data_IF_600547265202
#
_entry.id   IF_600547265202
#
_cell.length_a   1.000
_cell.length_b   1.000
_cell.length_c   1.000
_cell.angle_alpha   90.00
_cell.angle_beta   90.00
_cell.angle_gamma   90.00
#
_symmetry.space_group_name_H-M   'P 1'
#
loop_
_entity.id
_entity.type
_entity.pdbx_description
1 polymer ?
#
# COMPACT_ATOMS: atom_id res chain seq x y z
N UNK A 1 4.82 -13.29 -12.03
CA UNK A 1 5.64 -12.76 -10.59
C UNK A 1 4.98 -12.61 -9.26
N UNK A 2 3.97 -12.65 -8.82
CA UNK A 2 3.52 -11.48 -7.44
C UNK A 2 4.45 -11.24 -7.08
N UNK A 3 4.17 -9.54 -6.35
CA UNK A 3 5.02 -8.94 -5.42
C UNK A 3 5.26 -9.90 -4.17
N UNK A 4 4.22 -10.54 -4.05
CA UNK A 4 4.02 -10.99 -2.65
C UNK A 4 4.96 -12.43 -2.32
N UNK A 5 5.17 -12.59 -3.44
CA UNK A 5 6.58 -14.08 -3.78
C UNK A 5 7.54 -13.70 -3.09
N UNK A 6 7.78 -12.63 -3.12
CA UNK A 6 9.16 -11.93 -3.14
C UNK A 6 9.02 -11.22 -1.23
N UNK A 7 8.22 -10.72 -0.79
CA UNK A 7 7.73 -10.51 -0.03
C UNK A 7 6.29 -10.19 0.70
N UNK A 8 5.87 -11.49 1.66
CA UNK A 8 4.72 -12.03 1.92
C UNK A 8 4.60 -10.65 3.59
N UNK A 9 3.82 -10.00 3.54
CA UNK A 9 3.51 -8.84 4.96
C UNK A 9 3.32 -10.29 6.07
N UNK A 10 3.54 -9.99 7.38
CA UNK A 10 2.78 -10.79 8.47
C UNK A 10 1.61 -9.51 8.89
N UNK A 11 0.60 -9.88 8.83
CA UNK A 11 -0.94 -9.11 9.19
C UNK A 11 -1.38 -9.70 10.52
N UNK A 12 -1.66 -8.99 11.60
CA UNK A 12 -2.07 -9.97 12.55
C UNK A 12 -3.94 -9.59 11.83
N UNK A 13 -4.03 -10.70 11.56
CA UNK A 13 -5.67 -10.13 10.99
C UNK A 13 -6.91 -10.59 12.33
N UNK A 14 -6.26 -10.62 13.52
CA UNK A 14 -7.48 -10.89 14.63
C UNK A 14 -7.63 -9.26 15.16
N UNK A 15 -7.01 -8.46 14.46
CA UNK A 15 -7.31 -7.17 14.61
C UNK A 15 -8.19 -6.61 13.38
N UNK A 16 -8.60 -7.35 12.23
CA UNK A 16 -9.39 -6.98 11.04
C UNK A 16 -10.94 -7.35 11.46
N UNK A 17 -11.78 -6.66 11.53
CA UNK A 17 -13.26 -7.02 11.05
C UNK A 17 -13.52 -6.55 10.33
N UNK A 18 -14.85 -7.53 9.67
CA UNK A 18 -15.26 -7.05 8.05
C UNK A 18 -16.62 -6.20 8.12
N UNK A 19 -16.86 -5.99 9.43
CA UNK A 19 -18.09 -5.61 9.40
C UNK A 19 -19.56 -5.73 8.90
N UNK A 20 -20.16 -4.61 8.29
CA UNK A 20 -21.20 -4.70 7.11
C UNK A 20 -20.61 -5.06 5.77
N UNK A 21 -19.16 -4.97 5.81
CA UNK A 21 -19.12 -5.40 3.79
C UNK A 21 -19.17 -6.98 3.23
N UNK A 22 -19.23 -6.93 2.31
CA UNK A 22 -19.34 -7.99 1.14
C UNK A 22 -18.55 -9.14 1.37
N UNK A 23 -18.45 -9.85 1.35
CA UNK A 23 -17.84 -11.35 1.75
C UNK A 23 -16.13 -10.72 0.69
N UNK A 24 -16.82 -11.06 -0.76
CA UNK A 24 -16.17 -10.29 -2.07
C UNK A 24 -15.32 -9.20 -2.10
N UNK A 25 -16.06 -7.92 -1.68
CA UNK A 25 -15.35 -6.97 -1.08
C UNK A 25 -14.08 -6.72 0.01
N UNK A 26 -14.42 -7.71 1.35
CA UNK A 26 -13.59 -8.00 1.99
C UNK A 26 -12.51 -8.83 1.80
N UNK A 27 -12.57 -9.74 1.04
CA UNK A 27 -11.50 -10.96 0.36
C UNK A 27 -10.41 -10.14 -0.65
N UNK A 28 -10.98 -8.36 -1.70
CA UNK A 28 -10.59 -8.33 -2.19
C UNK A 28 -9.54 -7.07 -1.56
N UNK A 29 -10.36 -6.48 -0.41
CA UNK A 29 -9.78 -5.88 0.65
C UNK A 29 -8.26 -6.44 1.21
N UNK A 30 -8.63 -7.63 1.98
CA UNK A 30 -7.31 -7.94 2.77
C UNK A 30 -6.09 -8.37 1.16
N UNK A 31 -6.09 -8.65 0.39
CA UNK A 31 -5.02 -8.50 -0.62
C UNK A 31 -4.52 -7.22 -0.47
N UNK A 32 -5.42 -6.16 -0.63
CA UNK A 32 -5.37 -4.85 -1.04
C UNK A 32 -3.87 -4.72 0.01
N UNK A 33 -4.36 -4.81 1.23
CA UNK A 33 -3.98 -4.66 2.13
C UNK A 33 -2.49 -5.09 2.50
N UNK A 34 -1.99 -6.22 1.83
CA UNK A 34 -0.90 -7.03 1.97
C UNK A 34 0.26 -6.19 1.18
N UNK A 35 -1.02 -5.64 -0.43
CA UNK A 35 0.02 -4.81 -1.58
C UNK A 35 0.69 -3.91 -0.54
N UNK A 36 -0.33 -3.11 -0.03
CA UNK A 36 0.03 -1.96 0.87
C UNK A 36 0.86 -2.02 1.67
N UNK A 37 1.28 -2.88 2.63
CA UNK A 37 2.15 -3.26 3.25
C UNK A 37 3.51 -3.41 2.52
N UNK A 38 3.23 -4.10 1.52
CA UNK A 38 4.83 -4.46 0.54
C UNK A 38 5.31 -3.25 -0.17
N UNK A 39 4.26 -2.51 -0.44
CA UNK A 39 4.64 -1.07 -0.76
C UNK A 39 5.23 -0.45 -0.12
N UNK A 40 4.86 -0.66 1.25
CA UNK A 40 5.62 0.37 1.96
C UNK A 40 7.39 -0.09 2.67
N UNK A 41 7.26 -1.24 2.55
CA UNK A 41 8.39 -2.46 2.67
C UNK A 41 9.24 -1.71 1.93
N UNK A 42 9.04 -2.16 0.70
CA UNK A 42 10.34 -1.56 -0.96
C UNK A 42 10.35 -0.20 -0.93
N UNK A 43 9.10 0.63 -0.77
CA UNK A 43 9.64 1.96 -0.17
C UNK A 43 10.52 2.34 0.82
N UNK A 44 10.51 1.70 2.08
CA UNK A 44 11.87 1.82 2.79
C UNK A 44 13.38 1.14 2.85
N UNK A 45 12.90 -0.06 2.54
CA UNK A 45 14.38 -0.98 1.96
C UNK A 45 14.92 0.22 0.51
N UNK A 46 14.40 1.24 -0.29
CA UNK A 46 14.82 1.96 -1.73
C UNK A 46 15.11 3.12 -0.51
N UNK A 47 15.06 3.69 0.37
CA UNK A 47 15.03 4.99 1.59
C UNK A 47 16.11 4.27 1.90
N UNK A 48 16.29 3.53 2.75
CA UNK A 48 17.76 2.96 3.47
C UNK A 48 18.82 2.50 2.74
N UNK A 49 18.92 2.29 1.30
CA UNK A 49 19.68 1.96 0.24
C UNK A 49 20.21 3.42 0.30
N UNK A 50 19.59 4.28 -0.32
CA UNK A 50 19.86 5.42 -0.69
C UNK A 50 20.62 5.88 0.69
N UNK A 51 20.03 5.75 1.62
CA UNK A 51 20.65 6.39 3.03
C UNK A 51 21.96 5.94 3.42
N UNK A 52 22.51 4.43 2.86
CA UNK A 52 23.43 3.60 3.34
C UNK A 52 24.40 4.29 2.45
N UNK A 53 24.43 4.14 1.03
CA UNK A 53 25.55 4.65 -0.34
C UNK A 53 26.11 3.16 -1.03
N UNK A 54 26.84 3.48 -1.79
CA UNK A 54 27.41 1.67 -2.08
C UNK A 54 28.35 1.26 -0.83
N UNK A 55 28.36 0.52 -0.29
CA UNK A 55 28.78 -0.50 0.86
C UNK A 55 30.24 0.00 0.96
N UNK A 56 31.21 -0.37 2.15
CA UNK A 56 32.56 0.21 2.42
C UNK A 56 32.77 -0.67 2.21
N UNK A 57 34.31 -0.80 1.01
CA UNK A 57 35.30 -1.70 1.26
C UNK A 57 36.60 -1.64 2.39
N UNK A 58 36.52 -3.03 2.73
CA UNK A 58 37.74 -2.77 3.74
C UNK A 58 39.11 -3.06 2.89
N UNK A 59 39.01 -3.29 1.77
CA UNK A 59 40.35 -3.57 0.91
C UNK A 59 40.72 -2.29 0.10
N UNK A 60 41.93 -2.51 -0.75
CA UNK A 60 42.32 -1.27 -1.45
C UNK A 60 41.63 -1.55 -2.63
N UNK A 61 40.35 -0.82 -3.50
CA UNK A 61 39.97 -0.50 -4.30
C UNK A 61 40.48 -0.02 -5.35
N UNK A 62 40.08 -1.07 -6.62
CA UNK A 62 40.94 -0.23 -7.69
C UNK A 62 39.35 0.47 -8.46
N UNK A 63 39.74 1.40 -9.76
CA UNK A 63 39.14 1.64 -9.89
C UNK A 63 37.65 1.61 -11.26
N UNK A 64 38.14 -0.31 -11.12
CA UNK A 64 37.40 -1.00 -11.83
C UNK A 64 36.21 -1.59 -10.63
N UNK A 65 36.40 -1.86 -9.37
CA UNK A 65 36.00 -2.65 -8.33
C UNK A 65 34.98 -1.47 -7.63
N UNK A 66 35.13 0.03 -7.27
CA UNK A 66 34.39 0.92 -7.33
C UNK A 66 33.18 1.35 -8.00
N UNK A 67 34.00 1.42 -9.12
CA UNK A 67 32.48 1.38 -10.33
C UNK A 67 31.54 0.09 -10.39
N UNK A 68 31.78 -1.12 -9.95
CA UNK A 68 31.27 -2.40 -10.09
C UNK A 68 30.09 -2.45 -8.63
N UNK A 69 30.96 -2.21 -7.58
CA UNK A 69 30.02 -1.66 -6.69
C UNK A 69 28.85 -0.62 -6.44
N UNK A 70 29.70 0.57 -7.68
CA UNK A 70 28.59 1.74 -7.55
C UNK A 70 27.50 1.14 -8.25
N UNK A 71 27.66 0.49 -9.58
CA UNK A 71 26.70 -0.41 -9.92
C UNK A 71 25.89 -0.97 -9.42
N UNK A 72 26.45 -2.39 -8.86
CA UNK A 72 25.40 -2.79 -7.73
C UNK A 72 24.41 -2.04 -7.28
N UNK A 73 24.98 -1.19 -6.57
CA UNK A 73 24.39 -0.75 -5.28
C UNK A 73 23.08 0.02 -6.12
N UNK A 74 23.15 0.93 -7.46
CA UNK A 74 22.40 1.39 -8.20
C UNK A 74 21.58 0.44 -8.55
N UNK A 75 21.65 -0.69 -8.97
CA UNK A 75 20.84 -2.48 -9.88
C UNK A 75 20.07 -3.10 -8.43
N UNK A 76 20.39 -2.30 -7.11
CA UNK A 76 19.64 -3.00 -6.00
C UNK A 76 18.63 -2.20 -5.73
N UNK A 77 18.97 -0.67 -5.60
CA UNK A 77 17.65 0.30 -5.45
C UNK A 77 17.01 0.08 -7.10
N UNK A 78 16.97 0.03 -7.85
CA UNK A 78 15.98 -0.35 -9.31
C UNK A 78 15.53 -1.78 -8.89
N UNK A 79 16.21 -2.80 -8.88
CA UNK A 79 15.30 -3.68 -7.99
C UNK A 79 14.40 -3.40 -7.08
N UNK A 80 14.69 -3.07 -6.09
CA UNK A 80 13.21 -2.48 -5.14
C UNK A 80 12.72 -1.70 -5.80
N UNK A 81 12.75 -0.90 -6.51
CA UNK A 81 11.93 0.19 -6.97
C UNK A 81 11.13 -0.62 -7.82
N UNK A 82 11.47 -1.53 -8.67
CA UNK A 82 10.36 -2.08 -9.87
C UNK A 82 9.42 -3.11 -8.80
N UNK A 83 10.03 -3.72 -7.34
CA UNK A 83 8.92 -4.51 -6.30
C UNK A 83 7.89 -3.45 -5.82
N UNK A 84 8.43 -2.34 -5.41
CA UNK A 84 7.61 -1.05 -4.98
C UNK A 84 6.12 -0.80 -6.07
N UNK A 85 6.74 -0.33 -7.61
CA UNK A 85 5.78 -0.52 -8.37
C UNK A 85 5.26 -0.95 -9.08
N UNK A 86 5.46 -2.61 -9.22
CA UNK A 86 4.73 -3.29 -9.33
C UNK A 86 3.78 -3.69 -7.51
N UNK A 87 3.85 -3.25 -6.33
CA UNK A 87 2.91 -3.78 -5.31
C UNK A 87 1.90 -2.43 -5.38
N UNK A 88 2.43 -1.47 -5.58
CA UNK A 88 1.31 -0.02 -6.06
C UNK A 88 0.84 -0.28 -7.89
N UNK A 89 1.17 -0.82 -8.16
CA UNK A 89 0.14 -1.51 -9.50
C UNK A 89 -1.21 -2.78 -9.20
N UNK A 90 -0.25 -3.19 -8.36
CA UNK A 90 -1.45 -4.48 -8.02
C UNK A 90 -2.67 -4.01 -6.94
N UNK A 91 -1.94 -3.01 -6.24
CA UNK A 91 -3.05 -2.64 -5.58
C UNK A 91 -3.89 -1.53 -6.21
N UNK A 92 -3.52 -0.67 -6.51
CA UNK A 92 -4.48 -0.15 -8.27
C UNK A 92 -5.68 -0.93 -8.63
N UNK A 93 -5.16 -1.83 -9.10
CA UNK A 93 -5.95 -2.85 -9.57
C UNK A 93 -6.85 -3.60 -8.59
N UNK A 94 -6.75 -3.68 -7.63
CA UNK A 94 -7.62 -4.33 -6.56
C UNK A 94 -8.12 -2.96 -5.92
N UNK A 95 -8.36 -1.67 -5.77
CA UNK A 95 -8.90 -0.64 -5.48
C UNK A 95 -10.03 -0.60 -6.91
N UNK A 96 -9.66 -0.57 -8.23
CA UNK A 96 -10.26 -0.80 -9.53
C UNK A 96 -11.72 -1.69 -9.34
N UNK A 97 -10.70 -3.04 -8.41
CA UNK A 97 -11.91 -3.71 -9.03
C UNK A 97 -12.88 -4.05 -7.85
N UNK A 98 -12.43 -3.63 -6.48
CA UNK A 98 -13.38 -3.08 -5.30
C UNK A 98 -14.38 -2.19 -6.06
N UNK A 99 -14.13 -1.05 -6.80
CA UNK A 99 -15.00 -0.31 -7.80
C UNK A 99 -15.34 -0.77 -8.50
N UNK A 100 -15.46 -1.82 -9.72
CA UNK A 100 -15.96 -2.84 -10.45
C UNK A 100 -17.03 -3.12 -10.17
N UNK A 101 -17.06 -3.88 -8.71
CA UNK A 101 -17.91 -4.95 -8.32
C UNK A 101 -18.78 -3.77 -7.21
N UNK A 102 -18.98 -2.34 -6.90
CA UNK A 102 -20.02 -1.74 -6.11
C UNK A 102 -20.84 -0.73 -7.40
N UNK A 103 -20.30 -0.43 -8.20
CA UNK A 103 -21.23 0.50 -9.20
C UNK A 103 -22.43 0.61 -9.63
N UNK A 104 -22.64 -0.51 -9.33
CA UNK A 104 -24.71 -0.68 -9.03
C UNK A 104 -25.38 -0.07 -7.85
N UNK A 105 -24.49 -0.44 -6.85
CA UNK A 105 -24.65 -0.16 -4.86
C UNK A 105 -24.94 1.11 -4.74
N UNK A 106 -25.03 2.28 -5.06
CA UNK A 106 -24.43 3.06 -4.49
C UNK A 106 -25.53 3.73 -3.09
N UNK A 107 -24.55 3.85 -2.46
CA UNK A 107 -25.33 3.94 -0.68
C UNK A 107 -25.43 2.50 -0.38
N UNK A 108 -24.88 1.89 -0.70
CA UNK A 108 -23.96 0.81 0.01
C UNK A 108 -23.21 1.02 0.84
N UNK A 109 -22.91 0.06 2.31
CA UNK A 109 -21.70 0.08 2.59
C UNK A 109 -20.29 -0.33 1.68
N UNK A 110 -20.55 -1.38 0.82
CA UNK A 110 -19.61 -1.48 0.11
C UNK A 110 -18.98 -0.49 -0.37
N UNK A 111 -19.77 0.72 -1.68
CA UNK A 111 -20.16 1.65 -1.65
C UNK A 111 -19.11 2.75 -1.17
N UNK A 112 -19.36 3.20 -0.09
CA UNK A 112 -19.48 4.19 0.47
C UNK A 112 -17.59 3.48 1.04
N UNK A 113 -16.99 2.74 1.05
CA UNK A 113 -15.64 2.05 1.61
C UNK A 113 -14.85 2.07 0.35
N UNK A 114 -15.69 1.55 -0.80
CA UNK A 114 -14.97 1.63 -1.99
C UNK A 114 -14.76 3.35 -2.75
N UNK A 115 -15.34 4.34 -1.65
CA UNK A 115 -15.13 5.37 -2.35
C UNK A 115 -13.76 6.09 -1.28
N UNK A 116 -14.37 5.46 -0.20
CA UNK A 116 -12.75 5.81 0.88
C UNK A 116 -11.49 5.60 0.83
N UNK A 117 -11.49 4.48 0.21
CA UNK A 117 -10.22 3.82 -0.26
C UNK A 117 -9.96 4.77 -1.64
N UNK A 118 -10.64 5.17 -2.62
CA UNK A 118 -9.94 5.86 -3.58
C UNK A 118 -9.99 6.95 -3.05
N UNK A 119 -10.35 8.00 -2.45
CA UNK A 119 -10.03 9.08 -1.43
C UNK A 119 -8.57 8.70 -1.18
N UNK A 120 -8.38 8.23 -0.22
CA UNK A 120 -7.46 7.94 1.08
C UNK A 120 -5.87 7.88 0.19
N UNK A 121 -5.90 7.40 -0.86
CA UNK A 121 -4.80 6.87 -2.12
C UNK A 121 -4.86 7.83 -2.97
N UNK A 122 -5.68 8.74 -3.22
CA UNK A 122 -5.81 10.20 -3.87
C UNK A 122 -6.17 9.89 -5.55
N UNK A 123 -7.22 10.86 -5.66
CA UNK A 123 -8.02 11.18 -6.50
C UNK A 123 -8.32 10.50 -7.72
N UNK A 124 -6.56 10.19 -8.31
CA UNK A 124 -6.28 9.51 -9.77
C UNK A 124 -6.97 8.03 -9.38
N UNK A 125 -6.92 7.48 -8.77
CA UNK A 125 -7.51 5.91 -8.91
C UNK A 125 -9.07 5.88 -8.73
N UNK A 126 -9.63 6.98 -9.04
CA UNK A 126 -11.36 7.17 -9.36
C UNK A 126 -11.60 7.02 -10.53
N UNK A 127 -10.84 6.93 -11.42
CA UNK A 127 -11.51 6.63 -13.00
C UNK A 127 -10.80 5.62 -14.07
N UNK A 128 -11.27 4.35 -13.52
CA UNK A 128 -10.34 3.35 -14.29
C UNK A 128 -9.02 3.73 -14.90
N UNK A 129 -8.27 4.48 -14.06
CA UNK A 129 -7.09 4.62 -14.80
C UNK A 129 -5.56 4.36 -13.67
N UNK A 130 -5.32 3.19 -13.74
CA UNK A 130 -4.40 2.46 -13.16
C UNK A 130 -3.11 3.51 -13.26
N UNK A 131 -2.85 4.19 -14.37
CA UNK A 131 -1.48 5.22 -14.42
C UNK A 131 -1.23 6.31 -13.45
N UNK A 132 -2.18 6.42 -12.79
CA UNK A 132 -1.72 7.34 -11.48
C UNK A 132 -1.07 6.42 -10.46
N UNK A 133 -1.17 4.95 -10.30
CA UNK A 133 -0.43 4.48 -9.30
C UNK A 133 0.77 4.63 -8.71
N UNK A 134 1.94 5.09 -9.64
CA UNK A 134 3.18 6.15 -8.88
C UNK A 134 3.36 6.94 -7.72
N UNK A 135 2.22 7.86 -7.79
CA UNK A 135 1.84 8.99 -7.19
C UNK A 135 0.71 8.64 -6.10
N UNK A 136 0.33 7.53 -6.32
CA UNK A 136 -0.92 7.32 -5.06
C UNK A 136 -0.29 6.71 -3.76
N UNK A 137 -0.94 7.42 -2.43
CA UNK A 137 -0.91 7.61 -1.30
C UNK A 137 -0.61 5.92 -0.61
N UNK A 138 -0.42 4.60 -1.12
CA UNK A 138 -1.06 3.28 -0.79
C UNK A 138 -0.61 2.92 0.34
N UNK A 139 0.79 3.84 0.93
CA UNK A 139 1.09 3.11 2.30
C UNK A 139 0.24 3.98 3.22
N UNK A 140 -0.99 4.58 3.36
CA UNK A 140 -1.65 4.93 4.06
C UNK A 140 -3.15 4.13 4.44
N UNK A 141 -3.28 2.84 3.41
CA UNK A 141 -3.42 1.65 3.61
C UNK A 141 -3.12 0.49 4.00
N UNK A 142 -1.80 0.55 4.27
CA UNK A 142 -1.18 -0.15 4.90
C UNK A 142 -1.42 -0.20 6.74
N UNK A 143 -2.57 -0.86 6.56
CA UNK A 143 -3.27 -1.12 7.88
C UNK A 143 -3.02 -1.87 8.70
N UNK A 144 -2.69 -1.76 10.39
CA UNK A 144 -2.39 -2.02 11.25
C UNK A 144 -3.66 -3.18 11.89
N UNK A 145 -4.82 -2.57 11.67
CA UNK A 145 -6.05 -2.77 12.42
C UNK A 145 -6.99 -2.26 11.31
N UNK A 146 -8.17 -3.22 11.21
CA UNK A 146 -9.54 -2.07 10.36
C UNK A 146 -10.60 -2.64 11.53
N UNK A 147 -11.72 -2.01 11.62
CA UNK A 147 -12.95 -2.35 12.48
C UNK A 147 -14.09 -1.36 11.61
N UNK A 148 -14.78 -2.90 10.68
CA UNK A 148 -15.86 -2.25 9.86
C UNK A 148 -17.07 -2.48 10.27
N UNK A 149 -17.15 -2.22 11.78
CA UNK A 149 -18.44 -2.44 12.33
C UNK A 149 -18.97 -0.71 13.06
N UNK A 150 -17.36 -0.11 13.43
CA UNK A 150 -17.11 1.75 13.88
C UNK A 150 -16.47 2.02 12.76
N UNK A 151 -15.85 1.85 11.58
CA UNK A 151 -14.92 2.68 10.69
C UNK A 151 -16.33 2.94 9.69
N UNK A 152 -17.64 2.05 9.23
CA UNK A 152 -18.29 1.58 7.90
C UNK A 152 -19.43 2.06 8.85
N UNK A 153 -20.02 3.23 7.96
CA UNK A 153 -21.15 4.09 8.39
C UNK A 153 -21.02 5.92 8.20
N UNK A 154 -19.80 6.45 8.73
CA UNK A 154 -19.13 7.37 8.60
C UNK A 154 -19.39 7.64 6.70
N UNK A 155 -19.07 9.10 6.56
CA UNK A 155 -19.40 9.88 5.14
C UNK A 155 -17.47 9.36 4.61
N UNK A 156 -17.67 8.71 3.57
CA UNK A 156 -16.47 8.32 2.81
C UNK A 156 -15.01 9.49 3.12
N UNK A 157 -15.43 10.79 2.61
CA UNK A 157 -14.40 11.72 3.34
C UNK A 157 -13.98 11.48 4.56
N UNK A 158 -14.80 11.73 5.30
CA UNK A 158 -14.14 11.21 6.84
C UNK A 158 -13.47 10.07 7.20
N UNK A 159 -14.00 8.73 6.74
CA UNK A 159 -13.19 7.25 6.52
C UNK A 159 -11.89 7.57 6.20
N UNK A 160 -11.45 8.46 4.36
CA UNK A 160 -10.67 8.21 4.24
C UNK A 160 -9.20 9.40 4.72
N UNK A 161 -9.87 10.66 5.36
CA UNK A 161 -9.29 11.68 6.40
C UNK A 161 -8.73 10.84 7.82
N UNK A 162 -9.03 10.19 7.97
CA UNK A 162 -9.01 9.17 9.87
C UNK A 162 -7.70 8.59 8.84
N UNK A 163 -8.10 7.79 8.05
CA UNK A 163 -7.12 6.74 7.68
C UNK A 163 -5.36 7.48 7.06
N UNK A 164 -5.78 8.70 6.45
CA UNK A 164 -4.40 9.35 6.22
C UNK A 164 -3.76 10.21 7.19
N UNK A 165 -4.63 10.47 8.20
CA UNK A 165 -4.17 11.00 9.67
C UNK A 165 -3.54 9.54 10.27
N UNK A 166 -3.96 8.90 10.83
CA UNK A 166 -3.55 7.68 11.39
C UNK A 166 -2.28 6.97 11.05
N UNK A 167 -2.15 6.94 9.36
CA UNK A 167 -0.83 6.36 8.30
C UNK A 167 0.29 7.53 8.96
N UNK A 168 -0.33 9.04 8.58
CA UNK A 168 1.07 10.24 9.36
C UNK A 168 1.29 10.30 10.45
N UNK A 169 0.61 9.57 11.30
CA UNK A 169 1.00 9.55 12.84
C UNK A 169 2.21 7.93 12.87
N UNK A 170 2.42 7.32 12.41
CA UNK A 170 2.60 5.83 12.71
C UNK A 170 1.86 4.84 13.60
N UNK A 171 0.72 5.40 13.51
CA UNK A 171 0.01 4.95 15.00
C UNK A 171 -1.53 3.98 14.40
N UNK A 172 -1.44 2.66 15.47
CA UNK A 172 -2.43 2.20 15.24
C UNK A 172 -3.86 2.35 15.16
N UNK A 173 -4.42 2.47 13.98
CA UNK A 173 -6.32 2.78 14.33
C UNK A 173 -7.01 2.38 15.16
N UNK A 174 -7.16 2.78 16.63
CA UNK A 174 -7.97 2.70 17.61
C UNK A 174 -8.69 3.57 17.96
N UNK A 175 -9.87 3.60 17.21
CA UNK A 175 -10.97 4.77 17.12
C UNK A 175 -12.22 3.47 17.85
N UNK A 176 -12.71 3.88 18.87
CA UNK A 176 -12.97 5.03 20.14
C UNK A 176 -13.16 4.12 21.42
N UNK A 177 -12.92 5.13 22.62
CA UNK A 177 -14.23 5.07 23.43
C UNK A 177 -14.41 6.04 23.91
#
# INVERSE_FOLDING_TARGET
MDVLEYYLPRVDWDQFSQGPLSDDVWAEFQDLILLCHSHKHWEMAVREARREGPGRSMYKETPYTLRKRRREWVLSIEHSNNHKYRAAFLAAGKICRIASMVQERQGSPDWQFSLALALAVGRHVILNDITGHETAEFGVLAFTAFDGDTEIGNSPENMSEAWRTASALGSVLRVAS
#
